data_IF_138974844083
#
_entry.id   IF_138974844083
#
_cell.length_a   1.000
_cell.length_b   1.000
_cell.length_c   1.000
_cell.angle_alpha   90.00
_cell.angle_beta   90.00
_cell.angle_gamma   90.00
#
_symmetry.space_group_name_H-M   'P 1'
#
loop_
_entity.id
_entity.type
_entity.pdbx_description
1 polymer ?
#
# COMPACT_ATOMS: atom_id res chain seq x y z
N UNK A 1 6.26 -27.59 1.46
CA UNK A 1 6.51 -26.25 0.56
C UNK A 1 6.12 -25.41 1.53
N UNK A 2 7.27 -24.28 0.84
CA UNK A 2 6.72 -23.15 1.29
C UNK A 2 6.08 -22.35 0.75
N UNK A 3 5.09 -21.28 1.86
CA UNK A 3 4.22 -20.64 1.21
C UNK A 3 4.69 -19.25 0.41
N UNK A 4 4.26 -18.26 0.24
CA UNK A 4 4.57 -17.08 -0.41
C UNK A 4 5.23 -16.43 0.33
N UNK A 5 6.14 -15.36 -0.35
CA UNK A 5 7.59 -14.84 0.27
C UNK A 5 7.22 -13.12 0.33
N UNK A 6 6.16 -12.48 -0.59
CA UNK A 6 6.18 -11.25 -0.53
C UNK A 6 6.86 -10.35 -0.31
N UNK A 7 7.90 -10.55 -0.97
CA UNK A 7 9.22 -10.04 -1.22
C UNK A 7 10.72 -10.78 -0.27
N UNK A 8 9.88 -11.12 0.50
CA UNK A 8 11.65 -11.76 1.51
C UNK A 8 12.35 -12.63 1.03
N UNK A 9 12.23 -13.32 0.10
CA UNK A 9 13.09 -14.50 -0.85
C UNK A 9 14.01 -13.37 -1.72
N UNK A 10 14.09 -12.20 -2.26
CA UNK A 10 15.22 -10.96 -2.68
C UNK A 10 16.14 -11.10 -1.84
N UNK A 11 16.47 -11.25 -0.63
CA UNK A 11 17.52 -11.26 -0.03
C UNK A 11 17.72 -12.79 0.48
N UNK A 12 18.46 -13.87 0.00
CA UNK A 12 18.55 -15.46 -0.34
C UNK A 12 19.58 -15.38 0.63
N UNK A 13 19.52 -15.08 2.06
CA UNK A 13 20.12 -15.25 3.47
C UNK A 13 19.93 -16.78 4.39
N UNK A 14 19.05 -17.55 4.09
CA UNK A 14 18.50 -18.47 4.62
C UNK A 14 19.31 -19.57 3.50
N UNK A 15 19.85 -19.48 2.50
CA UNK A 15 20.43 -19.83 1.52
C UNK A 15 22.01 -20.02 1.78
N UNK A 16 22.14 -18.95 1.93
CA UNK A 16 23.98 -18.85 2.69
C UNK A 16 24.02 -19.28 3.94
N UNK A 17 22.79 -18.77 5.08
CA UNK A 17 23.07 -20.19 5.90
C UNK A 17 23.04 -21.53 6.22
N UNK A 18 21.92 -22.15 4.94
CA UNK A 18 22.45 -23.56 4.42
C UNK A 18 23.52 -23.99 4.07
N UNK A 19 24.56 -23.15 3.10
CA UNK A 19 25.42 -23.50 2.30
C UNK A 19 26.85 -23.53 3.40
N UNK A 20 26.61 -22.82 4.27
CA UNK A 20 27.72 -22.64 4.77
C UNK A 20 27.95 -23.57 6.23
N UNK A 21 26.38 -23.94 6.64
CA UNK A 21 26.54 -24.94 7.67
C UNK A 21 26.22 -26.13 7.18
N UNK A 22 26.26 -26.63 5.91
CA UNK A 22 26.43 -27.89 4.77
C UNK A 22 28.40 -27.91 4.48
N UNK A 23 28.50 -26.78 4.32
CA UNK A 23 30.10 -26.95 4.19
C UNK A 23 30.88 -27.11 5.42
N UNK A 24 30.57 -26.62 6.82
CA UNK A 24 30.65 -26.81 7.73
C UNK A 24 31.25 -28.23 8.08
N UNK A 25 29.91 -29.03 8.26
CA UNK A 25 30.10 -30.18 8.40
C UNK A 25 29.83 -31.36 7.30
N UNK A 26 30.53 -30.98 6.52
CA UNK A 26 30.51 -31.69 5.21
C UNK A 26 29.62 -32.94 5.02
N UNK A 27 28.47 -32.36 4.95
CA UNK A 27 27.35 -33.33 4.76
C UNK A 27 25.71 -31.98 4.83
N UNK A 28 24.51 -32.43 3.64
CA UNK A 28 23.72 -31.98 3.38
C UNK A 28 23.00 -31.05 4.66
N UNK A 29 23.04 -30.48 5.11
CA UNK A 29 21.81 -29.64 5.99
C UNK A 29 20.60 -28.94 6.08
N UNK A 30 19.45 -29.13 6.66
CA UNK A 30 18.20 -28.39 6.78
C UNK A 30 18.56 -27.81 7.59
N UNK A 31 18.23 -26.29 6.98
CA UNK A 31 18.07 -25.08 8.14
C UNK A 31 16.74 -24.80 8.33
N UNK A 32 15.98 -24.81 9.82
CA UNK A 32 14.62 -24.45 9.79
C UNK A 32 15.03 -22.97 10.93
N UNK A 33 14.70 -22.14 10.69
CA UNK A 33 15.03 -21.28 11.75
C UNK A 33 13.12 -20.96 12.47
N UNK A 34 13.38 -20.77 13.61
CA UNK A 34 11.95 -20.18 14.41
C UNK A 34 11.45 -19.31 14.16
N UNK A 35 10.19 -19.16 14.49
CA UNK A 35 9.72 -17.64 14.42
C UNK A 35 10.01 -16.68 15.03
N UNK A 36 10.68 -17.10 16.04
CA UNK A 36 11.71 -15.49 17.28
C UNK A 36 12.66 -15.17 16.46
N UNK A 37 13.45 -16.61 15.46
CA UNK A 37 14.36 -16.14 14.99
C UNK A 37 13.92 -15.05 13.69
N UNK A 38 13.19 -15.74 13.05
CA UNK A 38 12.96 -15.37 11.80
C UNK A 38 11.95 -13.73 11.86
N UNK A 39 11.29 -13.66 12.81
CA UNK A 39 10.74 -11.79 13.20
C UNK A 39 12.06 -11.01 13.59
N UNK A 40 12.82 -11.71 14.57
CA UNK A 40 13.79 -10.57 15.11
C UNK A 40 15.34 -11.09 14.44
N UNK A 41 15.52 -11.49 13.26
CA UNK A 41 16.97 -11.47 12.57
C UNK A 41 16.64 -11.30 10.72
N UNK A 42 15.21 -10.46 10.69
CA UNK A 42 15.15 -11.05 8.93
C UNK A 42 15.09 -9.04 8.90
N UNK A 43 14.50 -9.16 7.73
CA UNK A 43 14.39 -7.95 6.88
C UNK A 43 12.93 -7.20 6.86
N UNK A 44 13.17 -5.99 7.30
CA UNK A 44 11.67 -5.09 7.59
C UNK A 44 11.74 -4.13 6.45
N UNK A 45 10.28 -3.91 6.09
CA UNK A 45 9.74 -2.51 5.21
C UNK A 45 10.09 -1.37 5.80
N UNK A 46 11.33 -0.81 4.03
CA UNK A 46 11.00 0.64 4.89
C UNK A 46 10.37 1.31 6.23
N UNK A 47 10.85 2.10 6.75
CA UNK A 47 9.80 3.08 7.49
C UNK A 47 10.32 4.49 6.36
N UNK A 48 9.07 5.13 6.43
CA UNK A 48 8.99 6.29 5.46
C UNK A 48 7.85 7.58 6.03
N UNK A 49 8.52 9.39 5.84
CA UNK A 49 7.76 9.98 6.06
C UNK A 49 7.85 10.86 5.14
N UNK A 50 6.48 11.81 4.91
CA UNK A 50 6.73 12.41 3.83
C UNK A 50 5.48 14.16 4.45
N UNK A 51 5.81 14.95 3.77
CA UNK A 51 5.50 16.15 3.60
C UNK A 51 4.78 16.50 2.15
N UNK A 52 3.18 16.98 2.18
CA UNK A 52 2.77 17.13 0.53
C UNK A 52 2.19 18.82 0.53
N UNK A 53 2.32 19.23 0.01
CA UNK A 53 2.10 20.75 -0.34
C UNK A 53 1.16 20.84 -1.61
N UNK A 54 0.00 21.47 -1.64
CA UNK A 54 -0.38 21.88 -3.08
C UNK A 54 -1.00 23.36 -3.25
N UNK A 55 -0.77 24.03 -4.06
CA UNK A 55 -1.80 25.00 -4.31
C UNK A 55 -2.89 24.72 -5.19
N UNK A 56 -3.74 25.26 -4.87
CA UNK A 56 -5.10 25.04 -5.86
C UNK A 56 -5.36 26.19 -6.72
N UNK A 57 -6.21 25.63 -7.87
CA UNK A 57 -6.97 26.90 -8.76
C UNK A 57 -7.92 27.02 -8.13
N UNK A 58 -8.76 28.17 -9.03
CA UNK A 58 -9.99 28.72 -9.21
C UNK A 58 -11.29 27.47 -9.05
N UNK A 59 -10.51 26.84 -9.60
CA UNK A 59 -11.60 25.36 -9.75
C UNK A 59 -11.24 24.37 -8.58
N UNK A 60 -10.47 25.13 -7.56
CA UNK A 60 -10.49 23.49 -6.70
C UNK A 60 -9.33 22.21 -6.99
N UNK A 61 -9.01 22.64 -7.94
CA UNK A 61 -8.28 21.72 -8.17
C UNK A 61 -6.65 22.12 -8.25
N UNK A 62 -5.78 21.18 -7.66
CA UNK A 62 -4.39 21.67 -7.69
C UNK A 62 -3.57 21.98 -8.97
N UNK A 63 -2.97 23.32 -9.11
CA UNK A 63 -2.32 23.81 -10.04
C UNK A 63 -0.58 23.08 -9.57
N UNK A 64 -0.37 23.08 -8.47
CA UNK A 64 0.91 22.66 -8.22
C UNK A 64 0.76 21.73 -6.92
N UNK A 65 1.89 20.50 -7.41
CA UNK A 65 2.01 20.03 -6.34
C UNK A 65 3.22 19.27 -5.38
N UNK A 66 4.15 19.67 -4.56
CA UNK A 66 5.27 18.88 -3.79
C UNK A 66 4.91 18.07 -3.11
N UNK A 67 5.99 16.91 -3.25
CA UNK A 67 5.70 16.16 -2.32
C UNK A 67 7.04 15.39 -2.31
N UNK A 68 7.76 15.76 -0.47
CA UNK A 68 8.58 15.28 -0.41
C UNK A 68 8.77 14.05 0.29
N UNK A 69 9.60 13.18 0.34
CA UNK A 69 9.52 11.54 1.36
C UNK A 69 10.72 11.55 2.42
N UNK A 70 11.24 11.45 3.09
CA UNK A 70 11.92 10.92 4.05
C UNK A 70 11.73 9.42 4.46
N UNK A 71 13.17 8.74 4.36
CA UNK A 71 13.16 7.40 4.86
C UNK A 71 14.16 6.08 4.43
N UNK A 72 14.38 4.96 4.81
CA UNK A 72 14.99 4.20 3.98
C UNK A 72 15.35 4.33 2.71
N UNK A 73 16.03 3.83 1.72
CA UNK A 73 16.16 3.39 0.48
C UNK A 73 16.62 1.99 0.37
N UNK A 74 15.72 1.53 -0.29
CA UNK A 74 16.03 -0.32 -0.76
C UNK A 74 17.25 -0.34 -1.10
N UNK A 75 17.61 0.75 -2.46
CA UNK A 75 18.66 0.41 -3.33
C UNK A 75 20.13 1.25 -2.62
N UNK A 76 20.38 1.68 -2.02
CA UNK A 76 21.26 1.95 -0.88
C UNK A 76 21.63 1.00 0.08
N UNK A 77 20.62 -0.20 0.61
CA UNK A 77 20.58 -0.93 1.79
C UNK A 77 21.38 -2.67 0.80
N UNK A 78 20.86 -2.42 -0.55
CA UNK A 78 20.77 -3.37 -0.74
C UNK A 78 21.04 -3.98 -2.41
N UNK A 79 21.17 -2.76 -3.02
CA UNK A 79 21.38 -2.31 -4.32
C UNK A 79 21.92 -1.26 -4.87
N UNK A 80 23.50 -1.19 -3.50
CA UNK A 80 24.25 0.14 -3.92
C UNK A 80 25.01 0.77 -5.02
N UNK A 81 25.20 -0.54 -6.00
CA UNK A 81 25.77 -0.23 -7.09
C UNK A 81 24.46 0.41 -7.85
N UNK A 82 23.22 0.30 -8.11
CA UNK A 82 22.16 1.03 -8.73
C UNK A 82 22.05 2.10 -7.72
N UNK A 83 21.88 2.66 -6.84
CA UNK A 83 21.94 3.92 -5.89
C UNK A 83 23.26 4.90 -6.26
N UNK A 84 24.37 4.25 -6.53
CA UNK A 84 25.63 5.11 -6.75
C UNK A 84 25.28 5.26 -7.99
N UNK A 85 25.28 4.23 -8.89
CA UNK A 85 25.27 5.17 -10.48
C UNK A 85 23.64 6.12 -10.94
N UNK A 86 22.60 5.62 -10.19
CA UNK A 86 21.82 6.97 -10.00
C UNK A 86 21.25 8.07 -9.14
N UNK A 87 23.45 8.54 -8.76
CA UNK A 87 23.01 10.08 -7.95
C UNK A 87 22.56 9.40 -6.93
N UNK A 88 22.41 8.40 -5.97
CA UNK A 88 21.84 8.54 -4.74
C UNK A 88 20.20 8.43 -4.85
N UNK A 89 19.39 8.81 -6.27
CA UNK A 89 17.94 8.28 -6.87
C UNK A 89 17.63 6.82 -5.91
N UNK A 90 16.54 6.82 -5.46
CA UNK A 90 15.84 5.65 -5.54
C UNK A 90 14.24 5.82 -5.57
N UNK A 91 14.04 5.23 -6.86
CA UNK A 91 12.66 5.19 -7.09
C UNK A 91 11.89 4.37 -6.51
N UNK A 92 12.09 3.47 -5.26
CA UNK A 92 11.50 2.52 -4.38
C UNK A 92 10.81 3.33 -3.79
N UNK A 93 11.26 4.14 -3.11
CA UNK A 93 11.06 5.57 -1.70
C UNK A 93 9.92 6.26 -2.35
N UNK A 94 9.35 6.01 -3.91
CA UNK A 94 8.20 7.46 -4.45
C UNK A 94 7.51 6.75 -5.44
N UNK A 95 7.39 5.39 -5.44
CA UNK A 95 6.80 4.55 -6.39
C UNK A 95 5.07 4.95 -5.76
N UNK A 96 4.08 5.67 -7.45
CA UNK A 96 3.42 5.94 -7.19
C UNK A 96 3.09 7.87 -6.74
N UNK A 97 4.15 8.12 -6.70
CA UNK A 97 4.75 9.61 -6.68
C UNK A 97 4.73 10.22 -7.62
N UNK A 98 6.43 10.03 -8.29
CA UNK A 98 7.21 10.28 -9.43
C UNK A 98 6.65 9.89 -10.65
N UNK A 99 5.60 9.32 -10.42
CA UNK A 99 5.19 8.82 -11.74
C UNK A 99 3.63 8.77 -11.51
N UNK A 100 2.79 9.86 -11.30
CA UNK A 100 2.08 10.40 -10.73
C UNK A 100 0.62 10.22 -11.67
N UNK A 101 -0.20 9.34 -11.36
CA UNK A 101 -1.52 9.78 -12.60
C UNK A 101 -2.30 10.59 -12.53
N UNK A 102 -2.40 11.49 -11.64
CA UNK A 102 -3.22 12.58 -11.54
C UNK A 102 -2.73 13.53 -12.59
N UNK A 103 -3.49 14.64 -13.57
CA UNK A 103 -3.27 15.81 -13.84
C UNK A 103 -3.26 16.89 -12.93
N UNK A 104 -1.67 16.98 -12.52
CA UNK A 104 -1.37 18.22 -11.35
C UNK A 104 -0.29 19.19 -12.98
N UNK A 105 -0.30 20.31 -13.05
CA UNK A 105 0.57 21.23 -14.05
C UNK A 105 1.67 21.23 -13.57
N UNK A 106 1.76 21.30 -12.61
CA UNK A 106 3.55 21.45 -12.09
C UNK A 106 3.57 20.56 -11.07
N UNK A 107 4.41 19.17 -10.79
CA UNK A 107 4.69 17.99 -10.07
C UNK A 107 6.13 18.69 -9.65
N UNK A 108 6.72 19.06 -8.36
CA UNK A 108 7.76 18.51 -7.77
C UNK A 108 7.77 17.21 -6.61
N UNK A 109 8.74 16.34 -6.86
CA UNK A 109 8.97 14.90 -6.26
C UNK A 109 10.09 14.89 -5.72
N UNK A 110 11.06 15.22 -4.57
CA UNK A 110 12.08 14.95 -4.30
C UNK A 110 11.79 13.35 -2.79
N UNK A 111 12.82 12.99 -2.53
CA UNK A 111 13.50 11.81 -1.33
C UNK A 111 14.59 12.69 -0.32
N UNK A 112 14.53 12.46 0.90
CA UNK A 112 15.83 12.31 1.35
C UNK A 112 16.44 10.69 2.28
N UNK A 113 17.34 10.55 1.80
CA UNK A 113 17.84 9.36 2.23
C UNK A 113 18.23 9.41 3.53
N UNK A 114 17.52 8.30 4.27
CA UNK A 114 17.38 8.39 6.04
C UNK A 114 17.45 6.92 6.18
N UNK A 115 19.30 6.20 6.24
CA UNK A 115 20.21 5.48 6.88
C UNK A 115 19.22 4.93 8.44
N UNK A 116 19.12 4.13 8.67
CA UNK A 116 19.25 3.47 10.24
C UNK A 116 19.97 1.63 10.06
N UNK A 117 20.89 1.53 10.88
CA UNK A 117 21.20 0.33 11.07
C UNK A 117 20.57 -0.89 11.42
N UNK A 118 19.06 -0.60 10.54
CA UNK A 118 18.09 -1.85 10.64
C UNK A 118 17.84 -2.80 9.06
N UNK A 119 17.92 -3.95 8.98
CA UNK A 119 17.80 -4.61 7.78
C UNK A 119 16.87 -4.37 7.40
N UNK A 120 16.38 -3.67 5.79
CA UNK A 120 15.38 -3.42 5.15
C UNK A 120 15.42 -4.50 3.75
N UNK A 121 14.47 -4.69 3.40
CA UNK A 121 14.02 -5.43 1.95
C UNK A 121 12.83 -5.04 1.66
N UNK A 122 12.58 -5.51 -0.23
CA UNK A 122 11.56 -5.80 -0.55
C UNK A 122 10.36 -5.99 0.27
N UNK A 123 9.05 -5.84 0.49
CA UNK A 123 8.15 -6.37 1.13
C UNK A 123 6.71 -5.87 0.13
N UNK A 124 6.08 -7.09 -0.36
CA UNK A 124 4.68 -6.43 -1.17
C UNK A 124 4.24 -4.95 -1.62
N UNK A 125 4.04 -4.99 -2.70
CA UNK A 125 3.62 -3.32 -3.10
C UNK A 125 5.18 -2.27 -2.68
N UNK A 126 6.13 -3.07 -2.26
CA UNK A 126 7.34 -1.67 -2.15
C UNK A 126 7.38 -0.11 -1.18
N UNK A 127 7.64 0.63 -1.84
CA UNK A 127 6.89 2.11 -1.33
C UNK A 127 5.99 2.41 -1.94
N UNK A 128 5.08 2.14 -2.75
CA UNK A 128 3.50 1.68 -2.76
C UNK A 128 2.85 1.81 -1.91
N UNK A 129 3.30 1.19 -0.95
CA UNK A 129 2.21 0.92 0.44
C UNK A 129 2.63 2.27 0.96
N UNK A 130 3.51 3.17 1.01
CA UNK A 130 3.67 4.62 1.72
C UNK A 130 3.32 5.89 0.79
N UNK A 131 3.78 5.83 0.27
CA UNK A 131 3.66 6.86 -1.27
C UNK A 131 2.13 6.97 -1.27
N UNK A 132 1.41 6.06 -1.85
CA UNK A 132 0.09 6.08 -2.42
C UNK A 132 -0.86 6.11 -0.75
N UNK A 133 -0.44 6.16 0.36
CA UNK A 133 -1.18 6.30 1.35
C UNK A 133 -0.69 7.82 1.83
N UNK A 134 0.22 8.42 1.95
CA UNK A 134 0.95 9.50 1.65
C UNK A 134 -0.07 10.44 0.74
N UNK A 135 -0.09 10.36 -0.69
CA UNK A 135 -0.55 11.11 -1.78
C UNK A 135 -2.17 10.92 -2.02
N UNK A 136 -3.09 9.80 -1.62
CA UNK A 136 -4.42 9.57 -1.22
C UNK A 136 -4.85 10.17 -0.19
N UNK A 137 -4.34 9.97 0.72
CA UNK A 137 -4.98 10.60 2.00
C UNK A 137 -4.82 12.26 1.61
N UNK A 138 -4.01 12.58 1.11
CA UNK A 138 -3.58 14.10 0.95
C UNK A 138 -4.77 14.23 -0.27
N UNK A 139 -4.93 13.86 -0.91
CA UNK A 139 -6.04 13.78 -2.11
C UNK A 139 -7.61 13.86 -1.64
N UNK A 140 -7.88 12.54 -0.56
CA UNK A 140 -8.75 13.60 0.03
C UNK A 140 -8.60 14.52 1.07
N UNK A 141 -7.87 15.14 1.25
CA UNK A 141 -7.77 16.44 2.08
C UNK A 141 -8.28 17.09 1.36
N UNK A 142 -7.65 17.64 -0.05
CA UNK A 142 -7.89 18.36 -0.81
C UNK A 142 -9.18 18.96 -1.45
N UNK A 143 -10.01 16.91 -1.58
CA UNK A 143 -11.14 16.98 -1.75
C UNK A 143 -12.10 17.66 -0.80
N UNK A 144 -12.16 17.13 0.44
CA UNK A 144 -12.52 17.84 1.91
C UNK A 144 -12.10 19.13 2.13
N UNK A 145 -11.05 19.39 1.40
CA UNK A 145 -10.72 21.27 1.84
C UNK A 145 -11.62 22.00 0.91
N UNK A 146 -11.61 21.34 -0.40
CA UNK A 146 -12.89 22.55 -1.44
C UNK A 146 -14.77 21.69 -1.09
N UNK A 147 -14.53 21.30 -0.15
CA UNK A 147 -16.16 20.30 -0.26
C UNK A 147 -16.26 19.68 -1.27
N UNK A 148 -15.20 19.12 -2.38
CA UNK A 148 -16.04 18.30 -3.02
C UNK A 148 -16.30 16.82 -2.54
N UNK A 149 -17.01 16.24 -3.37
CA UNK A 149 -16.74 14.63 -3.42
C UNK A 149 -15.79 13.86 -3.93
N UNK A 150 -14.80 13.11 -3.23
CA UNK A 150 -13.62 12.78 -3.61
C UNK A 150 -13.49 11.47 -4.53
N UNK A 151 -14.61 10.82 -4.93
CA UNK A 151 -14.76 10.33 -6.14
C UNK A 151 -14.73 11.18 -7.34
N UNK A 152 -16.29 12.37 -7.51
CA UNK A 152 -15.58 13.51 -8.36
C UNK A 152 -14.59 14.55 -8.57
N UNK A 153 -14.08 14.49 -7.57
CA UNK A 153 -12.44 15.31 -7.48
C UNK A 153 -11.60 14.18 -8.36
N UNK A 154 -11.75 13.42 -7.98
CA UNK A 154 -10.66 12.24 -8.23
C UNK A 154 -11.01 12.05 -10.24
N UNK A 155 -12.19 11.84 -10.46
CA UNK A 155 -12.34 12.23 -11.60
C UNK A 155 -12.17 13.63 -12.74
N UNK A 156 -11.97 14.86 -12.15
CA UNK A 156 -11.53 15.92 -12.65
C UNK A 156 -10.41 15.76 -12.74
N UNK A 157 -9.47 14.80 -11.85
CA UNK A 157 -8.19 14.88 -12.20
C UNK A 157 -7.64 13.69 -12.89
N UNK A 158 -8.33 12.73 -13.34
CA UNK A 158 -7.99 11.88 -13.73
C UNK A 158 -8.48 12.04 -15.36
N UNK A 159 -9.17 13.25 -15.90
CA UNK A 159 -9.88 13.61 -16.86
C UNK A 159 -9.60 13.15 -18.58
N UNK A 160 -7.91 12.99 -18.54
CA UNK A 160 -7.70 12.58 -20.14
C UNK A 160 -7.18 10.87 -19.69
N UNK A 161 -7.37 9.92 -18.76
CA UNK A 161 -7.07 8.56 -18.64
C UNK A 161 -8.33 8.02 -18.56
N UNK A 162 -8.89 7.16 -19.79
CA UNK A 162 -10.07 6.83 -20.08
C UNK A 162 -10.21 5.17 -19.10
N UNK A 163 -9.08 5.10 -18.56
CA UNK A 163 -9.08 3.44 -17.91
C UNK A 163 -8.83 3.60 -17.00
N UNK A 164 -8.44 4.66 -16.14
CA UNK A 164 -8.37 5.16 -14.75
C UNK A 164 -9.98 5.60 -14.06
N UNK A 165 -10.73 6.28 -15.09
CA UNK A 165 -11.79 6.16 -15.02
C UNK A 165 -12.96 5.57 -14.73
N UNK A 166 -12.79 4.45 -16.06
CA UNK A 166 -13.34 2.98 -16.07
C UNK A 166 -13.27 2.49 -14.91
N UNK A 167 -12.04 1.76 -14.16
CA UNK A 167 -12.15 1.55 -12.88
C UNK A 167 -12.54 2.63 -11.94
N UNK A 168 -12.19 3.41 -11.61
CA UNK A 168 -12.41 4.48 -10.49
C UNK A 168 -14.81 4.18 -10.38
N UNK A 169 -14.97 4.45 -11.76
CA UNK A 169 -16.68 4.13 -11.50
C UNK A 169 -17.03 3.06 -11.76
N UNK A 170 -16.40 1.97 -12.44
CA UNK A 170 -16.74 0.26 -11.98
C UNK A 170 -17.12 -0.09 -10.37
N UNK A 171 -16.27 0.58 -9.69
CA UNK A 171 -15.99 0.51 -8.28
C UNK A 171 -16.71 1.51 -7.72
N UNK A 172 -17.21 2.80 -7.98
CA UNK A 172 -18.16 3.40 -7.05
C UNK A 172 -19.66 3.07 -7.51
N UNK A 173 -19.70 2.82 -8.32
CA UNK A 173 -21.29 1.96 -8.92
C UNK A 173 -21.69 0.65 -8.16
N UNK A 174 -20.08 -0.20 -7.75
CA UNK A 174 -20.84 -1.40 -6.79
C UNK A 174 -20.54 -1.24 -5.53
N UNK A 175 -19.75 -0.04 -5.51
CA UNK A 175 -19.75 0.48 -3.67
C UNK A 175 -21.72 1.06 -3.62
N UNK A 176 -22.15 1.54 -4.53
CA UNK A 176 -23.69 2.00 -4.82
C UNK A 176 -23.00 3.88 -3.69
N UNK A 177 -21.96 4.58 -4.50
CA UNK A 177 -20.72 5.30 -3.49
C UNK A 177 -21.47 6.48 -3.81
N UNK A 178 -22.87 7.28 -4.95
CA UNK A 178 -23.50 8.53 -4.75
C UNK A 178 -25.04 7.83 -4.33
N UNK A 179 -25.16 6.70 -3.71
CA UNK A 179 -26.00 5.78 -2.86
C UNK A 179 -26.68 6.34 -1.45
N UNK A 180 -27.44 6.44 -0.69
CA UNK A 180 -27.60 6.49 0.93
C UNK A 180 -26.58 5.19 1.34
N UNK A 181 -25.90 5.60 2.54
CA UNK A 181 -24.87 4.78 2.38
C UNK A 181 -26.03 3.48 4.17
N UNK A 182 -25.65 2.48 4.55
CA UNK A 182 -26.16 1.86 5.88
C UNK A 182 -26.11 2.87 6.76
N UNK A 183 -27.46 2.93 7.56
CA UNK A 183 -26.91 3.51 9.16
C UNK A 183 -25.80 3.25 9.90
N UNK A 184 -25.30 4.27 10.01
CA UNK A 184 -23.92 4.45 11.02
C UNK A 184 -22.35 4.12 10.17
N UNK A 185 -22.69 3.53 9.00
CA UNK A 185 -21.65 3.17 7.95
C UNK A 185 -21.04 4.85 6.96
N UNK A 186 -19.84 4.77 6.91
CA UNK A 186 -18.72 5.54 6.36
C UNK A 186 -17.94 5.16 5.33
N UNK A 187 -18.03 5.65 4.30
CA UNK A 187 -17.11 5.03 2.93
C UNK A 187 -16.07 6.17 2.76
N UNK A 188 -15.04 5.80 2.56
CA UNK A 188 -13.69 6.51 2.05
C UNK A 188 -13.43 6.27 0.76
N UNK A 189 -12.60 6.38 -0.03
CA UNK A 189 -12.11 6.35 -1.50
C UNK A 189 -10.68 6.65 -1.42
N UNK A 190 -9.67 5.28 -2.33
CA UNK A 190 -8.67 5.36 -2.92
C UNK A 190 -8.59 5.30 -4.13
N UNK A 191 -7.11 5.74 -5.12
CA UNK A 191 -7.16 5.21 -6.82
C UNK A 191 -5.34 5.00 -6.56
N UNK A 192 -5.26 3.97 -7.11
CA UNK A 192 -3.77 4.14 -7.79
C UNK A 192 -3.47 3.46 -9.31
N UNK A 193 -2.49 3.96 -9.88
CA UNK A 193 -2.03 3.71 -10.90
C UNK A 193 -0.82 2.74 -10.35
N UNK A 194 -0.66 1.41 -10.54
CA UNK A 194 0.67 0.40 -10.01
C UNK A 194 1.66 0.39 -11.53
N UNK A 195 2.74 0.92 -11.22
CA UNK A 195 3.89 0.87 -12.48
C UNK A 195 4.75 -0.23 -12.35
N UNK A 196 4.94 -1.14 -12.77
CA UNK A 196 5.95 -2.01 -11.96
C UNK A 196 6.92 -1.96 -12.76
N UNK A 197 8.51 -2.21 -12.01
CA UNK A 197 9.46 -2.30 -12.96
C UNK A 197 10.16 -1.44 -13.64
N UNK A 198 9.58 0.23 -13.52
CA UNK A 198 9.97 0.97 -14.29
C UNK A 198 9.13 1.29 -15.81
N UNK A 199 7.90 0.87 -15.53
CA UNK A 199 6.69 0.59 -16.23
C UNK A 199 6.56 -0.47 -17.47
N UNK A 200 7.22 -1.28 -16.57
CA UNK A 200 7.11 -2.71 -17.51
C UNK A 200 5.59 -3.11 -17.30
N UNK A 201 5.02 -2.99 -16.55
CA UNK A 201 3.23 -3.56 -16.43
C UNK A 201 2.80 -2.14 -15.65
N UNK A 202 1.46 -1.49 -16.14
CA UNK A 202 0.27 -0.86 -15.34
C UNK A 202 -0.39 -1.44 -15.14
N UNK A 203 -1.42 -1.58 -14.08
CA UNK A 203 -2.62 -2.17 -13.31
C UNK A 203 -2.85 -0.78 -12.67
N UNK A 204 -4.41 -0.45 -13.18
CA UNK A 204 -5.26 0.52 -12.34
C UNK A 204 -6.25 -0.36 -11.16
N UNK A 205 -6.35 0.11 -10.22
CA UNK A 205 -6.86 -0.37 -9.13
C UNK A 205 -7.69 1.35 -8.27
N UNK A 206 -9.01 1.21 -7.60
CA UNK A 206 -9.77 1.75 -7.12
C UNK A 206 -10.05 0.89 -6.09
N UNK A 207 -10.13 1.34 -4.90
CA UNK A 207 -10.44 1.12 -3.40
C UNK A 207 -11.74 2.01 -3.28
N UNK A 208 -12.69 1.36 -2.38
CA UNK A 208 -13.97 1.95 -1.58
C UNK A 208 -13.92 1.03 -0.53
N UNK A 209 -13.45 1.95 0.87
CA UNK A 209 -13.92 1.18 2.07
C UNK A 209 -15.35 1.99 2.79
N UNK A 210 -15.92 0.75 3.31
CA UNK A 210 -17.04 1.09 4.28
C UNK A 210 -16.88 0.51 5.63
N UNK A 211 -17.08 1.21 6.48
CA UNK A 211 -16.50 0.89 7.88
C UNK A 211 -17.35 1.66 8.89
N UNK A 212 -17.45 1.16 10.26
CA UNK A 212 -18.40 1.52 11.29
C UNK A 212 -17.37 2.10 12.49
N UNK A 213 -17.53 3.38 12.99
CA UNK A 213 -17.02 3.78 14.11
C UNK A 213 -17.97 3.46 15.24
N UNK A 214 -18.01 2.72 16.30
CA UNK A 214 -18.21 2.70 17.87
C UNK A 214 -17.69 2.98 18.76
N UNK A 215 -17.85 3.49 19.91
CA UNK A 215 -16.69 3.31 21.04
C UNK A 215 -15.37 4.09 20.75
N UNK A 216 -14.92 4.29 19.92
CA UNK A 216 -14.24 4.74 19.06
C UNK A 216 -13.03 3.89 18.46
N UNK A 217 -13.94 2.64 18.35
CA UNK A 217 -13.12 1.16 17.23
C UNK A 217 -14.07 1.63 16.52
N UNK A 218 -13.03 0.40 15.35
CA UNK A 218 -13.34 0.97 13.70
C UNK A 218 -13.66 -0.64 13.78
N UNK A 219 -14.99 -1.16 12.94
CA UNK A 219 -15.20 -2.40 12.21
C UNK A 219 -15.43 -2.08 10.94
N UNK A 220 -14.31 -2.87 9.83
CA UNK A 220 -14.32 -2.88 8.84
C UNK A 220 -16.12 -4.02 8.37
N UNK A 221 -16.77 -3.09 7.38
CA UNK A 221 -17.51 -3.93 7.29
C UNK A 221 -17.62 -4.54 5.65
N UNK A 222 -17.11 -3.61 4.70
CA UNK A 222 -16.90 -4.00 3.08
C UNK A 222 -15.44 -3.42 2.45
N UNK A 223 -14.75 -3.72 1.62
CA UNK A 223 -14.10 -3.27 0.86
C UNK A 223 -14.60 -3.73 -0.66
N UNK A 224 -14.91 -2.75 -1.47
CA UNK A 224 -14.78 -2.66 -2.96
C UNK A 224 -13.51 -2.44 -3.71
N UNK A 225 -12.80 -3.30 -4.12
CA UNK A 225 -11.94 -3.37 -5.23
C UNK A 225 -11.94 -3.58 -6.52
N UNK A 226 -11.87 -2.42 -7.17
CA UNK A 226 -11.96 -2.54 -8.61
C UNK A 226 -10.56 -2.38 -9.59
N UNK A 227 -10.44 -3.35 -10.59
CA UNK A 227 -9.00 -3.32 -11.18
C UNK A 227 -9.56 -3.42 -12.57
N UNK A 228 -8.28 -2.50 -13.39
CA UNK A 228 -8.07 -2.88 -14.76
C UNK A 228 -6.43 -3.78 -14.90
N UNK A 229 -6.05 -5.14 -14.72
CA UNK A 229 -4.98 -5.81 -15.05
C UNK A 229 -4.60 -6.14 -16.53
N UNK A 230 -5.66 -5.75 -17.47
CA UNK A 230 -5.26 -6.00 -18.85
C UNK A 230 -6.14 -7.28 -18.97
N UNK A 231 -6.25 -8.25 -20.30
CA UNK A 231 -6.72 -9.01 -20.48
C UNK A 231 -6.81 -10.22 -19.09
N UNK A 232 -7.97 -10.47 -18.50
CA UNK A 232 -8.16 -11.47 -17.37
C UNK A 232 -8.10 -12.86 -17.61
N UNK A 233 -6.56 -13.69 -17.62
CA UNK A 233 -6.37 -14.95 -18.36
C UNK A 233 -7.18 -15.90 -17.24
N UNK A 234 -7.06 -15.55 -16.06
CA UNK A 234 -7.65 -16.55 -15.00
C UNK A 234 -8.84 -15.61 -13.95
N UNK A 235 -9.86 -15.16 -14.12
CA UNK A 235 -10.65 -14.53 -13.15
C UNK A 235 -10.52 -14.82 -11.61
N UNK A 236 -10.34 -15.70 -11.55
CA UNK A 236 -10.65 -16.88 -10.04
C UNK A 236 -9.02 -16.08 -9.27
N UNK A 237 -8.58 -16.35 -9.93
CA UNK A 237 -6.50 -16.00 -9.52
C UNK A 237 -6.68 -14.37 -9.18
N UNK A 238 -6.92 -13.71 -9.96
CA UNK A 238 -7.16 -12.13 -9.97
C UNK A 238 -8.03 -12.11 -8.56
N UNK A 239 -9.17 -12.65 -8.59
CA UNK A 239 -9.66 -12.48 -7.43
C UNK A 239 -9.39 -12.74 -5.66
N UNK A 240 -8.49 -13.85 -5.79
CA UNK A 240 -7.55 -14.29 -5.03
C UNK A 240 -6.55 -13.62 -4.10
N UNK A 241 -5.88 -12.89 -5.63
CA UNK A 241 -4.88 -12.21 -5.49
C UNK A 241 -4.88 -10.47 -4.67
N UNK A 242 -6.66 -10.30 -5.42
CA UNK A 242 -6.86 -9.05 -4.76
C UNK A 242 -7.47 -8.96 -3.56
N UNK A 243 -7.54 -10.34 -2.94
CA UNK A 243 -8.39 -10.56 -1.48
C UNK A 243 -7.40 -10.64 -0.90
N UNK A 244 -6.56 -10.86 -1.06
CA UNK A 244 -4.96 -11.50 0.09
C UNK A 244 -3.88 -10.37 -0.29
N UNK A 245 -4.57 -9.60 -1.25
CA UNK A 245 -4.12 -8.09 -1.11
C UNK A 245 -4.14 -6.94 0.25
N UNK A 246 -5.80 -6.88 -0.11
CA UNK A 246 -6.27 -6.30 0.70
C UNK A 246 -6.46 -6.91 2.05
N UNK A 247 -6.39 -8.20 2.24
CA UNK A 247 -6.01 -8.52 4.24
C UNK A 247 -4.65 -8.37 4.42
N UNK A 248 -3.74 -8.66 3.57
CA UNK A 248 -2.22 -8.41 4.03
C UNK A 248 -2.15 -6.55 4.32
N UNK A 249 -3.11 -6.08 3.32
CA UNK A 249 -3.10 -4.11 3.30
C UNK A 249 -3.45 -3.63 4.73
N UNK A 250 -4.45 -4.58 5.16
CA UNK A 250 -5.51 -4.03 6.35
C UNK A 250 -4.49 -4.73 7.92
N UNK A 251 -3.65 -5.46 7.37
CA UNK A 251 -2.22 -6.17 8.53
C UNK A 251 -1.07 -5.17 8.87
N UNK A 252 -0.90 -4.52 7.39
CA UNK A 252 -0.15 -3.47 7.86
C UNK A 252 -1.17 -1.93 8.34
N UNK A 253 -2.28 -1.50 7.99
CA UNK A 253 -2.97 -0.68 8.49
C UNK A 253 -2.88 -0.68 9.85
N UNK A 254 -3.36 -1.99 10.73
CA UNK A 254 -3.99 -1.49 11.99
C UNK A 254 -2.82 -2.43 13.38
N UNK A 255 -2.41 -3.49 12.26
CA UNK A 255 -1.09 -3.98 12.86
C UNK A 255 0.51 -4.48 12.98
N UNK A 256 0.35 -3.92 11.64
CA UNK A 256 2.08 -4.20 11.38
C UNK A 256 3.01 -3.28 11.98
N UNK A 257 3.81 -3.33 13.32
CA UNK A 257 4.91 -2.65 13.50
C UNK A 257 6.24 -3.64 14.61
N UNK A 258 7.06 -3.14 14.00
CA UNK A 258 8.34 -3.49 14.46
C UNK A 258 8.92 -2.43 15.11
N UNK A 259 9.13 -2.97 16.78
CA UNK A 259 9.60 -1.80 17.32
C UNK A 259 11.55 -2.29 17.94
N UNK A 260 12.23 -1.23 18.21
CA UNK A 260 13.33 -1.78 18.64
C UNK A 260 13.88 -0.85 19.76
N UNK A 261 14.22 -1.46 21.23
CA UNK A 261 14.78 -1.50 22.52
C UNK A 261 16.33 -2.09 22.32
N UNK A 262 17.40 -1.07 23.09
CA UNK A 262 18.52 -1.59 23.16
C UNK A 262 19.16 -2.37 21.64
N UNK A 263 18.76 -1.65 20.86
CA UNK A 263 19.59 -2.64 19.67
C UNK A 263 19.01 -3.42 19.38
N UNK A 264 18.07 -4.32 19.91
CA UNK A 264 17.28 -5.78 19.49
C UNK A 264 15.97 -5.35 18.95
N UNK A 265 14.83 -6.02 18.32
CA UNK A 265 13.90 -5.81 17.83
C UNK A 265 13.21 -6.56 19.44
N UNK A 266 11.77 -5.85 19.65
CA UNK A 266 10.97 -6.33 20.84
C UNK A 266 9.81 -7.73 20.51
N UNK A 267 9.22 -7.54 19.17
CA UNK A 267 8.57 -7.89 18.67
C UNK A 267 9.07 -9.65 18.64
N UNK A 268 8.53 -10.90 18.76
CA UNK A 268 9.31 -12.21 18.93
C UNK A 268 8.42 -13.05 18.11
N UNK A 269 7.04 -13.25 18.23
CA UNK A 269 5.69 -14.14 17.94
C UNK A 269 4.79 -13.33 17.77
N UNK A 270 3.90 -14.42 16.99
CA UNK A 270 2.36 -13.86 16.27
C UNK A 270 1.60 -12.91 17.58
N UNK A 271 2.22 -13.48 19.18
CA UNK A 271 1.53 -13.10 20.56
C UNK A 271 1.84 -11.13 20.54
N UNK A 272 2.75 -11.02 19.67
CA UNK A 272 3.14 -9.66 19.74
C UNK A 272 3.14 -8.88 18.38
N UNK A 273 3.33 -9.87 17.72
CA UNK A 273 3.14 -8.97 16.42
C UNK A 273 1.77 -9.96 15.70
N UNK A 274 0.82 -9.43 16.12
CA UNK A 274 -0.77 -9.97 15.83
C UNK A 274 -0.71 -9.53 14.20
N UNK A 275 -1.40 -10.49 13.46
CA UNK A 275 -1.64 -10.61 12.28
C UNK A 275 -2.70 -10.19 12.01
N UNK A 276 -4.12 -9.72 11.28
CA UNK A 276 -5.58 -9.48 10.96
C UNK A 276 -5.61 -11.22 11.19
N UNK A 277 -6.60 -11.47 12.37
CA UNK A 277 -7.78 -12.64 12.31
C UNK A 277 -8.75 -12.74 11.20
N UNK A 278 -9.44 -13.56 10.96
CA UNK A 278 -10.64 -13.73 9.73
C UNK A 278 -11.61 -13.11 10.15
N UNK A 279 -11.79 -13.29 11.72
CA UNK A 279 -13.12 -12.27 12.53
C UNK A 279 -13.12 -10.72 11.89
N UNK A 280 -11.87 -10.37 11.97
CA UNK A 280 -12.12 -8.91 11.80
C UNK A 280 -11.93 -8.57 9.95
N UNK A 281 -12.03 -9.66 8.71
CA UNK A 281 -11.93 -9.43 7.96
C UNK A 281 -13.17 -8.89 7.50
N UNK A 282 -13.36 -8.07 6.28
CA UNK A 282 -14.33 -7.42 5.77
C UNK A 282 -14.96 -8.57 4.73
N UNK A 283 -16.19 -8.01 4.29
CA UNK A 283 -16.37 -8.82 2.83
C UNK A 283 -16.00 -7.97 2.20
N UNK A 284 -15.51 -8.83 1.18
CA UNK A 284 -14.75 -7.64 -0.24
C UNK A 284 -15.09 -8.45 -1.30
N UNK A 285 -15.39 -7.57 -2.22
CA UNK A 285 -15.85 -7.71 -3.12
C UNK A 285 -14.92 -6.85 -4.68
N UNK A 286 -14.75 -7.62 -5.21
CA UNK A 286 -13.91 -7.47 -6.52
C UNK A 286 -14.50 -7.85 -7.78
N UNK A 287 -14.05 -6.39 -8.82
CA UNK A 287 -14.79 -5.64 -9.56
C UNK A 287 -13.52 -6.04 -10.84
N UNK A 288 -13.68 -6.90 -11.77
CA UNK A 288 -12.33 -6.90 -12.70
C UNK A 288 -13.38 -6.34 -14.02
N UNK A 289 -12.53 -5.06 -14.01
CA UNK A 289 -12.61 -4.59 -15.59
C UNK A 289 -11.87 -4.96 -16.34
N UNK A 290 -13.28 -5.09 -17.83
CA UNK A 290 -12.73 -5.63 -18.68
C UNK A 290 -11.70 -5.27 -19.71
N UNK A 291 -10.80 -5.35 -19.58
CA UNK A 291 -9.74 -4.59 -21.16
C UNK A 291 -9.15 -5.64 -22.15
N UNK A 292 -9.04 -4.71 -23.31
CA UNK A 292 -8.17 -5.83 -24.53
C UNK A 292 -6.74 -5.48 -24.14
N UNK A 293 -6.08 -5.20 -23.08
CA UNK A 293 -4.63 -4.68 -22.91
C UNK A 293 -4.17 -6.09 -22.93
N UNK A 294 -2.72 -6.36 -22.70
CA UNK A 294 -2.09 -7.14 -22.51
C UNK A 294 -2.15 -7.72 -21.48
N UNK A 295 -2.29 -9.13 -20.67
CA UNK A 295 -2.13 -9.02 -19.12
C UNK A 295 -1.27 -8.39 -18.56
N UNK A 296 -1.65 -7.50 -17.44
CA UNK A 296 -0.62 -7.18 -16.76
C UNK A 296 -0.29 -7.58 -15.04
N UNK A 297 0.64 -6.89 -14.33
CA UNK A 297 0.71 -7.78 -12.92
C UNK A 297 -0.70 -7.43 -11.98
N UNK A 298 -0.83 -8.71 -11.28
CA UNK A 298 -1.94 -8.55 -10.79
C UNK A 298 -1.61 -8.86 -8.98
N UNK A 299 0.07 -8.88 -8.55
CA UNK A 299 0.25 -9.53 -7.43
C UNK A 299 0.26 -8.96 -6.00
N UNK A 300 0.63 -7.64 -6.68
CA UNK A 300 0.64 -6.66 -5.34
C UNK A 300 -0.24 -4.87 -5.57
N UNK A 301 -0.55 -4.92 -6.54
CA UNK A 301 -1.75 -3.38 -6.40
C UNK A 301 -2.12 -3.17 -6.09
N UNK A 302 -3.24 -4.31 -5.21
CA UNK A 302 -4.78 -3.91 -4.54
C UNK A 302 -4.38 -3.52 -3.12
N UNK A 303 -3.11 -3.59 -2.45
CA UNK A 303 -2.29 -3.26 -1.31
C UNK A 303 -2.35 -1.28 -1.10
N UNK A 304 -1.78 -1.08 -1.98
CA UNK A 304 -1.85 0.33 -1.26
C UNK A 304 -2.91 0.96 -1.31
N UNK A 305 -4.05 1.15 -2.09
CA UNK A 305 -4.97 1.99 -2.34
C UNK A 305 -5.64 2.13 -0.74
N UNK A 306 -6.16 0.56 -0.06
CA UNK A 306 -6.86 -0.14 0.81
C UNK A 306 -6.57 1.10 2.16
N UNK A 307 -5.38 1.06 2.52
CA UNK A 307 -5.07 1.82 3.94
C UNK A 307 -5.57 3.89 3.51
N UNK A 308 -5.52 4.11 2.53
CA UNK A 308 -6.01 5.52 2.38
C UNK A 308 -7.52 5.23 2.30
N UNK A 309 -8.26 4.60 1.65
CA UNK A 309 -9.51 4.41 2.05
C UNK A 309 -10.41 3.81 3.16
N UNK A 310 -9.76 3.67 3.94
CA UNK A 310 -9.83 3.00 5.18
C UNK A 310 -9.28 4.43 5.97
N UNK A 311 -8.66 4.90 5.76
CA UNK A 311 -8.40 6.70 6.70
C UNK A 311 -9.23 7.66 6.49
N UNK A 312 -9.73 7.68 4.62
CA UNK A 312 -10.92 8.96 4.68
C UNK A 312 -12.23 8.60 5.46
N UNK A 313 -12.48 6.76 5.62
CA UNK A 313 -13.70 6.18 5.88
C UNK A 313 -13.81 6.84 7.38
N UNK A 314 -12.76 6.31 8.20
CA UNK A 314 -12.71 6.51 9.78
C UNK A 314 -12.81 8.35 9.46
N UNK A 315 -12.51 9.23 9.05
CA UNK A 315 -12.40 10.79 9.14
C UNK A 315 -13.80 11.23 9.13
N UNK A 316 -14.32 10.76 7.64
CA UNK A 316 -15.59 11.36 7.93
C UNK A 316 -16.82 10.08 8.81
N UNK A 317 -16.12 9.52 9.53
CA UNK A 317 -17.09 8.91 10.78
C UNK A 317 -16.76 10.02 11.81
N UNK A 318 -15.65 10.19 11.99
CA UNK A 318 -15.16 10.77 13.24
C UNK A 318 -14.82 12.33 13.40
N UNK A 319 -13.98 12.80 12.16
CA UNK A 319 -13.25 14.06 12.21
C UNK A 319 -12.07 13.72 12.15
N UNK A 320 -11.63 12.71 13.02
CA UNK A 320 -9.91 12.55 13.09
C UNK A 320 -9.34 11.52 11.82
N UNK A 321 -7.76 12.20 11.35
CA UNK A 321 -7.24 11.80 10.54
C UNK A 321 -6.50 10.95 10.27
N UNK A 322 -6.49 9.88 10.77
CA UNK A 322 -4.74 8.48 10.78
C UNK A 322 -4.32 9.18 10.04
N UNK A 323 -2.91 9.11 10.24
CA UNK A 323 -1.66 9.90 9.76
C UNK A 323 -0.19 9.22 9.83
N UNK A 324 -0.55 8.02 10.64
CA UNK A 324 0.86 6.89 10.38
C UNK A 324 0.21 5.74 10.46
N UNK A 325 0.91 4.49 9.81
CA UNK A 325 0.66 3.09 9.95
C UNK A 325 1.61 2.28 11.06
N UNK A 326 1.09 1.58 12.08
CA UNK A 326 -0.24 1.23 12.09
C UNK A 326 -1.44 2.28 12.71
N UNK A 327 -2.71 2.67 12.57
CA UNK A 327 -3.52 3.14 12.52
C UNK A 327 -3.73 2.97 14.24
N UNK A 328 -3.82 4.14 15.40
CA UNK A 328 -3.64 4.15 16.72
C UNK A 328 -5.35 3.94 17.00
N UNK A 329 -6.56 4.07 15.86
CA UNK A 329 -7.45 3.83 16.36
C UNK A 329 -7.71 2.04 16.13
N UNK A 330 -8.31 1.76 17.30
CA UNK A 330 -8.49 -0.01 17.75
C UNK A 330 -9.24 -0.28 16.49
N UNK A 331 -9.25 -1.74 15.98
CA UNK A 331 -9.78 -2.50 15.37
C UNK A 331 -10.63 -3.37 16.21
N UNK A 332 -12.35 -3.37 15.96
CA UNK A 332 -13.26 -4.40 16.46
C UNK A 332 -13.04 -5.75 16.12
N UNK A 333 -12.89 -6.83 16.83
CA UNK A 333 -12.75 -8.10 16.54
C UNK A 333 -14.12 -8.50 16.41
#
# INVERSE_FOLDING_TARGET
>A
FLGGSFGRKYVPDFVVHAAVASKAVGRPVKVIRSREDDIRHGFYRPCASARLRAALGSDGLPVALHARVAGHSLYAAIKRDRYDKAGGWDETMLDGLYDLCYDVPNLLVDSVTVMQPIPVSFMRSVGSTSSVFFLESFVNELAHTVRADPVRYRRALLKHDALALRVLDATAARANWFGRAPAGVSRGVAYSLYTGRGGAFSTYVATIAEVRVTGGSVKLERIVCGIDCGRAINPLLIREMVEGGVGFALTNTFRSEITFEHGAVVQRNFADYPLLGLAAMPRIEVVIVDSDRDPQGCGEVALPPVAPAVADAIWRATGQRPRSMPFDTPLAT
#
